data_IF_500182006932
#
_entry.id   IF_500182006932
#
_cell.length_a   1.000
_cell.length_b   1.000
_cell.length_c   1.000
_cell.angle_alpha   90.00
_cell.angle_beta   90.00
_cell.angle_gamma   90.00
#
_symmetry.space_group_name_H-M   'P 1'
#
loop_
_entity.id
_entity.type
_entity.pdbx_description
1 polymer ?
#
# COMPACT_ATOMS: atom_id res chain seq x y z
N UNK A 1 -93.14 -39.90 111.17
CA UNK A 1 -91.99 -39.61 110.47
C UNK A 1 -91.58 -40.08 109.27
N UNK A 2 -92.35 -40.35 108.61
CA UNK A 2 -92.03 -40.77 107.27
C UNK A 2 -92.29 -39.96 106.20
N UNK A 3 -93.31 -39.23 106.49
CA UNK A 3 -93.94 -37.57 105.65
C UNK A 3 -92.60 -36.81 105.30
N UNK A 4 -91.95 -36.43 106.34
CA UNK A 4 -91.28 -35.36 106.58
C UNK A 4 -89.66 -35.69 105.84
N UNK A 5 -89.64 -37.27 106.27
CA UNK A 5 -88.42 -37.61 105.13
C UNK A 5 -88.30 -38.13 103.84
N UNK A 6 -89.90 -38.30 103.80
CA UNK A 6 -89.72 -38.18 101.93
C UNK A 6 -89.95 -36.65 101.35
N UNK A 7 -90.47 -35.86 102.42
CA UNK A 7 -90.06 -34.52 101.37
C UNK A 7 -89.32 -34.16 101.72
N UNK A 8 -87.95 -34.17 102.75
CA UNK A 8 -87.05 -33.87 102.54
C UNK A 8 -86.16 -34.49 101.61
N UNK A 9 -86.34 -36.00 100.93
CA UNK A 9 -85.52 -36.73 99.89
C UNK A 9 -85.97 -36.11 98.65
N UNK A 10 -87.50 -35.42 98.47
CA UNK A 10 -88.08 -35.45 96.97
C UNK A 10 -87.54 -33.75 96.91
N UNK A 11 -87.10 -33.06 97.89
CA UNK A 11 -86.84 -31.88 97.91
C UNK A 11 -85.32 -31.84 97.30
N UNK A 12 -84.55 -32.62 98.36
CA UNK A 12 -83.01 -32.85 97.55
C UNK A 12 -82.88 -33.46 96.40
N UNK A 13 -83.81 -34.10 95.77
CA UNK A 13 -83.92 -35.11 94.42
C UNK A 13 -84.29 -33.81 93.26
N UNK A 14 -84.92 -33.04 93.67
CA UNK A 14 -85.29 -31.68 92.68
C UNK A 14 -83.98 -30.77 92.59
N UNK A 15 -83.12 -30.57 94.44
CA UNK A 15 -82.08 -29.60 94.43
C UNK A 15 -81.03 -30.24 92.95
N UNK A 16 -81.10 -31.83 93.42
CA UNK A 16 -80.00 -32.62 92.10
C UNK A 16 -80.24 -32.18 91.07
N UNK A 17 -81.54 -32.56 90.30
CA UNK A 17 -81.90 -32.34 89.10
C UNK A 17 -81.90 -31.15 88.61
N UNK A 18 -81.84 -30.09 89.47
CA UNK A 18 -81.88 -28.47 89.13
C UNK A 18 -80.48 -27.92 89.16
N UNK A 19 -79.45 -28.81 89.35
CA UNK A 19 -78.00 -28.98 89.74
C UNK A 19 -77.45 -29.44 88.69
N UNK A 20 -77.88 -30.90 87.94
CA UNK A 20 -78.12 -31.69 86.72
C UNK A 20 -78.16 -30.75 86.03
N UNK A 21 -79.21 -30.24 85.46
CA UNK A 21 -79.94 -29.37 84.29
C UNK A 21 -78.68 -27.87 84.24
N UNK A 22 -78.17 -27.64 85.40
CA UNK A 22 -77.94 -26.73 85.45
C UNK A 22 -75.82 -26.96 84.76
N UNK A 23 -75.67 -27.96 85.19
CA UNK A 23 -74.38 -28.95 84.24
C UNK A 23 -74.37 -29.20 83.13
N UNK A 24 -75.44 -29.35 83.03
CA UNK A 24 -75.96 -29.70 81.46
C UNK A 24 -75.87 -28.58 80.43
N UNK A 25 -76.75 -27.47 80.76
CA UNK A 25 -76.60 -26.31 80.24
C UNK A 25 -75.41 -25.74 80.29
N UNK A 26 -74.54 -25.63 81.25
CA UNK A 26 -73.11 -25.42 81.56
C UNK A 26 -71.82 -26.11 80.42
N UNK A 27 -72.40 -27.34 79.84
CA UNK A 27 -71.31 -27.89 79.44
C UNK A 27 -72.18 -28.07 77.66
N UNK A 28 -73.33 -27.66 77.59
CA UNK A 28 -73.18 -26.83 76.11
C UNK A 28 -72.87 -25.75 75.90
N UNK A 29 -72.40 -25.18 76.98
CA UNK A 29 -72.17 -23.35 76.42
C UNK A 29 -70.67 -23.81 75.99
N UNK A 30 -70.10 -24.96 77.39
CA UNK A 30 -68.37 -25.06 76.80
C UNK A 30 -68.16 -25.71 75.78
N UNK A 31 -69.38 -26.43 75.33
CA UNK A 31 -68.55 -27.24 73.64
C UNK A 31 -69.12 -26.25 72.85
N UNK A 32 -70.36 -25.92 72.75
CA UNK A 32 -70.25 -24.34 71.76
C UNK A 32 -69.02 -23.31 71.95
N UNK A 33 -68.60 -23.14 72.96
CA UNK A 33 -67.47 -22.40 72.97
C UNK A 33 -66.04 -22.87 72.39
N UNK A 34 -65.92 -24.10 73.02
CA UNK A 34 -64.94 -25.45 72.79
C UNK A 34 -64.89 -25.05 70.58
N UNK A 35 -66.02 -25.69 70.45
CA UNK A 35 -66.01 -25.92 69.24
C UNK A 35 -65.61 -24.12 68.30
N UNK A 36 -66.71 -23.05 68.54
CA UNK A 36 -65.58 -21.73 68.42
C UNK A 36 -64.11 -21.64 68.30
N UNK A 37 -63.65 -21.98 69.04
CA UNK A 37 -62.52 -21.50 69.50
C UNK A 37 -61.55 -22.67 68.85
N UNK A 38 -61.93 -23.67 68.62
CA UNK A 38 -61.19 -25.04 67.94
C UNK A 38 -61.40 -24.50 66.40
N UNK A 39 -62.52 -24.07 66.24
CA UNK A 39 -62.23 -23.31 64.41
C UNK A 39 -61.67 -21.75 64.04
N UNK A 40 -61.94 -21.51 64.88
CA UNK A 40 -60.52 -19.77 64.78
C UNK A 40 -59.06 -20.30 64.98
N UNK A 41 -58.57 -21.37 65.88
CA UNK A 41 -57.56 -21.71 65.76
C UNK A 41 -57.01 -22.80 64.41
N UNK A 42 -57.80 -23.21 63.77
CA UNK A 42 -57.81 -23.81 62.22
C UNK A 42 -57.70 -23.05 61.42
N UNK A 43 -58.49 -21.48 60.92
CA UNK A 43 -58.46 -20.68 60.38
C UNK A 43 -57.05 -19.68 60.64
N UNK A 44 -56.68 -19.66 61.54
CA UNK A 44 -55.52 -19.06 61.93
C UNK A 44 -54.05 -20.05 61.48
N UNK A 45 -54.19 -20.75 62.07
CA UNK A 45 -53.04 -22.33 61.26
C UNK A 45 -53.06 -21.96 59.39
N UNK A 46 -54.71 -22.08 58.99
CA UNK A 46 -54.54 -21.94 57.54
C UNK A 46 -54.23 -20.40 56.54
N UNK A 47 -54.40 -19.39 57.65
CA UNK A 47 -54.09 -18.28 57.47
C UNK A 47 -52.12 -18.23 57.58
N UNK A 48 -51.93 -18.48 58.59
CA UNK A 48 -50.67 -18.37 58.78
C UNK A 48 -49.62 -19.39 57.84
N UNK A 49 -50.13 -20.15 57.35
CA UNK A 49 -49.32 -21.60 56.17
C UNK A 49 -49.19 -20.60 55.06
N UNK A 50 -50.39 -20.28 54.62
CA UNK A 50 -50.93 -19.00 53.46
C UNK A 50 -49.88 -18.12 53.63
N UNK A 51 -49.72 -17.24 55.00
CA UNK A 51 -48.53 -16.03 54.76
C UNK A 51 -46.90 -17.33 54.74
N UNK A 52 -46.43 -18.10 55.47
CA UNK A 52 -45.54 -18.42 55.29
C UNK A 52 -45.15 -18.94 53.86
N UNK A 53 -46.17 -19.58 52.98
CA UNK A 53 -46.15 -19.84 51.39
C UNK A 53 -45.14 -18.59 50.66
N UNK A 54 -46.41 -17.29 51.08
CA UNK A 54 -46.34 -16.60 49.96
C UNK A 54 -44.45 -15.74 50.80
N UNK A 55 -44.33 -16.14 51.55
CA UNK A 55 -43.25 -15.49 52.40
C UNK A 55 -42.29 -15.81 51.98
N UNK A 56 -41.84 -17.16 51.32
CA UNK A 56 -40.87 -18.08 51.18
C UNK A 56 -40.83 -17.80 49.48
N UNK A 57 -42.25 -17.58 49.12
CA UNK A 57 -42.15 -17.62 47.32
C UNK A 57 -41.19 -16.48 47.57
N UNK A 58 -41.91 -15.23 48.10
CA UNK A 58 -41.68 -13.87 48.03
C UNK A 58 -39.92 -13.53 48.10
N UNK A 59 -39.12 -14.38 49.18
CA UNK A 59 -37.93 -14.58 49.29
C UNK A 59 -37.30 -15.76 48.49
N UNK A 60 -37.46 -16.18 47.77
CA UNK A 60 -37.24 -17.00 46.30
C UNK A 60 -36.83 -16.41 45.65
N UNK A 61 -38.00 -15.25 44.99
CA UNK A 61 -38.22 -14.22 43.98
C UNK A 61 -36.61 -13.41 43.88
N UNK A 62 -37.05 -12.51 45.36
CA UNK A 62 -35.78 -11.81 46.07
C UNK A 62 -34.49 -12.12 45.35
N UNK A 63 -33.96 -13.78 46.28
CA UNK A 63 -33.11 -13.89 46.10
C UNK A 63 -32.37 -14.55 44.42
N UNK A 64 -32.89 -14.93 43.52
CA UNK A 64 -33.20 -14.62 41.91
C UNK A 64 -32.96 -13.98 41.32
N UNK A 65 -34.12 -12.57 41.84
CA UNK A 65 -33.39 -11.17 41.43
C UNK A 65 -31.84 -10.53 41.69
N UNK A 66 -31.35 -10.93 42.63
CA UNK A 66 -30.17 -10.25 43.65
C UNK A 66 -29.32 -10.89 42.44
N UNK A 67 -29.34 -12.27 42.33
CA UNK A 67 -28.66 -13.17 41.43
C UNK A 67 -27.96 -12.82 39.89
N UNK A 68 -29.77 -12.73 39.41
CA UNK A 68 -29.78 -12.14 37.82
C UNK A 68 -29.07 -10.61 38.17
N UNK A 69 -29.33 -9.97 39.01
CA UNK A 69 -28.97 -8.28 39.07
C UNK A 69 -27.14 -8.19 39.49
N UNK A 70 -26.24 -9.49 40.36
CA UNK A 70 -24.82 -9.65 40.73
C UNK A 70 -24.55 -9.64 38.79
N UNK A 71 -25.18 -11.24 38.30
CA UNK A 71 -24.97 -11.62 36.93
C UNK A 71 -24.81 -10.28 35.69
N UNK A 72 -25.45 -9.14 35.95
CA UNK A 72 -25.77 -8.03 35.17
C UNK A 72 -24.54 -7.13 35.45
N UNK A 73 -24.30 -6.62 36.56
CA UNK A 73 -23.20 -6.17 37.06
C UNK A 73 -21.93 -6.79 36.60
N UNK A 74 -21.90 -7.52 37.00
CA UNK A 74 -20.31 -8.38 36.58
C UNK A 74 -20.39 -8.28 35.10
N UNK A 75 -21.24 -8.05 34.00
CA UNK A 75 -21.18 -8.37 32.42
C UNK A 75 -20.82 -6.93 32.11
N UNK A 76 -21.49 -6.01 33.12
CA UNK A 76 -21.33 -4.51 32.76
C UNK A 76 -19.91 -3.92 33.00
N UNK A 77 -19.18 -4.15 34.24
CA UNK A 77 -18.30 -4.34 34.41
C UNK A 77 -16.80 -4.61 33.34
N UNK A 78 -17.46 -6.06 32.86
CA UNK A 78 -16.67 -6.93 31.90
C UNK A 78 -16.81 -5.88 30.08
N UNK A 79 -17.91 -5.38 29.97
CA UNK A 79 -17.98 -4.36 28.78
C UNK A 79 -17.45 -3.31 29.05
N UNK A 80 -17.36 -2.55 30.39
CA UNK A 80 -16.55 -0.93 30.42
C UNK A 80 -14.95 -1.20 30.92
N UNK A 81 -14.54 -2.70 30.87
CA UNK A 81 -13.00 -3.12 30.67
C UNK A 81 -12.88 -3.01 29.30
N UNK A 82 -13.37 -3.89 28.55
CA UNK A 82 -13.29 -3.64 27.04
C UNK A 82 -13.48 -2.75 26.31
N UNK A 83 -14.22 -2.09 26.67
CA UNK A 83 -14.87 -0.96 26.24
C UNK A 83 -13.04 0.18 26.27
N UNK A 84 -12.67 -0.09 27.62
CA UNK A 84 -11.44 1.10 27.79
C UNK A 84 -10.25 0.68 26.62
N UNK A 85 -9.75 -0.75 26.66
CA UNK A 85 -9.29 -1.15 26.02
C UNK A 85 -9.10 -1.20 24.41
N UNK A 86 -10.03 -1.09 24.22
CA UNK A 86 -10.80 -0.46 22.49
C UNK A 86 -10.10 0.74 22.63
N UNK A 87 -10.81 1.68 23.85
CA UNK A 87 -10.13 3.06 23.57
C UNK A 87 -8.92 3.55 23.47
N UNK A 88 -8.09 3.04 24.45
CA UNK A 88 -6.54 3.04 24.58
C UNK A 88 -5.81 2.33 22.63
N UNK A 89 -6.39 0.65 21.92
CA UNK A 89 -5.84 0.79 20.78
C UNK A 89 -6.30 1.81 20.00
N UNK A 90 -7.70 2.42 20.19
CA UNK A 90 -8.19 3.35 19.01
C UNK A 90 -7.21 4.45 18.83
N UNK A 91 -6.29 4.83 19.97
CA UNK A 91 -5.60 6.08 20.60
C UNK A 91 -4.10 5.59 19.81
N UNK A 92 -4.11 4.39 19.91
CA UNK A 92 -2.88 4.03 19.60
C UNK A 92 -2.58 3.92 17.77
N UNK A 93 -3.55 3.65 17.45
CA UNK A 93 -3.97 3.53 15.92
C UNK A 93 -3.93 5.10 15.18
N UNK A 94 -4.55 6.02 16.07
CA UNK A 94 -4.70 7.12 15.64
C UNK A 94 -3.38 7.79 15.65
N UNK A 95 -2.24 7.35 16.66
CA UNK A 95 -1.07 7.84 16.74
C UNK A 95 -0.56 7.61 15.56
N UNK A 96 -0.36 5.77 15.09
CA UNK A 96 0.42 5.38 14.31
C UNK A 96 0.07 5.87 12.32
N UNK A 97 -1.22 6.55 12.65
CA UNK A 97 -1.45 6.96 11.42
C UNK A 97 -0.79 8.48 10.93
N UNK A 98 -1.14 9.44 11.98
CA UNK A 98 -0.53 10.53 12.06
C UNK A 98 0.92 10.08 11.81
N UNK A 99 1.49 9.88 12.33
CA UNK A 99 2.96 9.42 11.85
C UNK A 99 3.30 9.02 10.32
N UNK A 100 2.38 8.36 10.29
CA UNK A 100 2.78 7.37 8.99
C UNK A 100 2.29 8.51 7.74
N UNK A 101 1.16 9.33 8.09
CA UNK A 101 0.84 10.70 7.61
C UNK A 101 2.22 11.78 7.26
N UNK A 102 2.94 12.11 7.96
CA UNK A 102 3.88 12.85 8.37
C UNK A 102 5.17 12.44 7.29
N UNK A 103 4.98 10.76 7.21
CA UNK A 103 6.56 10.43 6.61
C UNK A 103 6.08 10.36 5.04
N UNK A 104 4.40 10.21 4.43
CA UNK A 104 4.39 10.36 3.37
C UNK A 104 4.25 11.54 3.09
N UNK A 105 4.19 12.67 3.42
CA UNK A 105 4.61 14.20 3.47
C UNK A 105 5.67 14.36 2.84
N UNK A 106 6.64 14.17 3.99
CA UNK A 106 8.58 14.15 3.60
C UNK A 106 8.86 13.63 2.36
N UNK A 107 8.39 12.00 2.12
CA UNK A 107 8.36 11.34 1.03
C UNK A 107 7.98 11.97 -0.37
N UNK A 108 6.83 12.92 -0.19
CA UNK A 108 6.17 13.46 -1.65
C UNK A 108 7.76 14.94 -1.77
N UNK A 109 8.17 15.34 -0.19
CA UNK A 109 8.56 16.64 -0.78
C UNK A 109 10.03 16.13 -1.23
N UNK A 110 10.38 14.85 -1.08
CA UNK A 110 11.88 14.01 -1.34
C UNK A 110 11.73 13.83 -3.05
N UNK A 111 10.43 13.43 -3.31
CA UNK A 111 9.99 12.80 -5.20
C UNK A 111 9.88 13.97 -5.74
N UNK A 112 9.57 15.33 -5.25
CA UNK A 112 9.69 16.21 -6.05
C UNK A 112 10.87 16.74 -6.51
N UNK A 113 11.85 17.07 -5.10
CA UNK A 113 13.19 17.01 -5.42
C UNK A 113 14.19 16.26 -6.39
N UNK A 114 14.03 15.06 -5.85
CA UNK A 114 14.19 13.88 -6.89
C UNK A 114 13.56 14.25 -8.87
N UNK A 115 12.71 14.38 -9.27
CA UNK A 115 11.97 14.72 -10.17
C UNK A 115 12.56 16.13 -10.38
N UNK A 116 12.75 17.21 -9.88
CA UNK A 116 13.41 18.13 -10.35
C UNK A 116 14.96 18.36 -11.05
N UNK A 117 15.94 17.59 -10.08
CA UNK A 117 16.94 16.95 -10.91
C UNK A 117 17.05 15.93 -11.69
N UNK A 118 16.09 15.43 -11.79
CA UNK A 118 15.87 14.21 -13.16
C UNK A 118 16.16 15.31 -14.21
N UNK A 119 15.63 16.06 -14.22
CA UNK A 119 15.16 16.72 -15.28
C UNK A 119 16.11 17.90 -15.46
N UNK A 120 17.13 18.13 -14.57
CA UNK A 120 18.13 19.01 -14.57
C UNK A 120 19.09 18.26 -15.49
N UNK A 121 19.42 16.62 -14.87
CA UNK A 121 20.34 16.07 -15.61
C UNK A 121 19.59 15.45 -17.16
N UNK A 122 18.99 15.51 -17.35
CA UNK A 122 18.28 15.13 -18.44
C UNK A 122 18.62 16.00 -19.40
N UNK A 123 18.21 17.37 -19.17
CA UNK A 123 18.53 18.75 -20.51
C UNK A 123 20.12 18.57 -20.17
N UNK A 124 21.14 18.83 -19.42
CA UNK A 124 22.17 18.70 -19.19
C UNK A 124 23.16 17.44 -20.34
N UNK A 125 22.29 16.17 -20.30
CA UNK A 125 22.51 14.89 -20.69
C UNK A 125 22.12 15.36 -22.34
N UNK A 126 21.25 16.00 -22.59
CA UNK A 126 20.30 16.56 -24.15
C UNK A 126 21.50 17.47 -24.55
N UNK A 127 22.17 18.82 -23.90
CA UNK A 127 23.31 19.17 -24.26
C UNK A 127 24.56 18.84 -24.50
N UNK A 128 24.86 17.80 -23.71
CA UNK A 128 26.29 16.72 -23.56
C UNK A 128 26.40 16.64 -25.44
N UNK A 129 24.66 15.71 -25.47
CA UNK A 129 24.20 15.05 -26.74
C UNK A 129 24.68 15.76 -27.81
N UNK A 130 24.09 17.16 -27.78
CA UNK A 130 24.49 18.39 -28.94
C UNK A 130 25.52 18.33 -29.17
N UNK A 131 26.53 18.76 -28.20
CA UNK A 131 27.85 19.19 -28.39
C UNK A 131 28.53 18.12 -29.18
N UNK A 132 28.48 16.65 -28.49
CA UNK A 132 29.05 15.31 -29.16
C UNK A 132 28.90 15.29 -30.45
N UNK A 133 27.93 15.60 -30.85
CA UNK A 133 26.93 15.73 -32.62
C UNK A 133 28.02 16.28 -33.39
N UNK A 134 28.04 17.63 -32.55
CA UNK A 134 28.63 18.77 -33.37
C UNK A 134 30.04 18.53 -33.59
N UNK A 135 30.57 18.27 -32.75
CA UNK A 135 32.12 18.04 -32.83
C UNK A 135 32.54 16.48 -33.81
N UNK A 136 31.69 15.49 -33.83
CA UNK A 136 31.55 14.57 -34.54
C UNK A 136 31.42 14.35 -35.52
N UNK A 137 30.29 15.19 -36.38
CA UNK A 137 29.73 15.45 -37.79
C UNK A 137 30.15 15.60 -38.54
N UNK A 138 30.07 14.76 -39.66
CA UNK A 138 31.37 14.66 -40.65
C UNK A 138 31.41 15.95 -41.45
N UNK A 139 32.10 16.18 -42.20
CA UNK A 139 32.25 17.40 -42.90
C UNK A 139 31.35 17.41 -44.11
N UNK A 140 31.08 18.30 -44.43
CA UNK A 140 30.47 18.57 -46.00
C UNK A 140 31.29 18.40 -46.87
N UNK A 141 30.64 17.40 -47.80
CA UNK A 141 31.15 16.24 -49.00
C UNK A 141 30.55 17.47 -49.87
N UNK A 142 32.09 18.56 -50.50
CA UNK A 142 32.34 18.92 -51.78
C UNK A 142 32.23 17.96 -53.05
N UNK A 143 31.16 17.49 -53.26
CA UNK A 143 32.16 16.08 -54.44
C UNK A 143 32.21 16.48 -55.56
N UNK A 144 33.57 16.39 -56.48
CA UNK A 144 33.52 16.27 -57.16
C UNK A 144 33.19 15.14 -58.58
N UNK A 145 32.66 14.50 -57.72
CA UNK A 145 32.78 13.08 -58.84
C UNK A 145 31.03 13.16 -59.35
N UNK A 146 30.91 12.61 -60.39
CA UNK A 146 30.45 12.11 -60.96
C UNK A 146 28.60 11.73 -60.30
N UNK A 147 27.80 11.67 -60.56
CA UNK A 147 26.81 11.30 -59.56
C UNK A 147 26.63 9.51 -59.73
N UNK A 148 27.03 9.01 -60.92
CA UNK A 148 27.01 7.61 -60.89
C UNK A 148 28.05 6.95 -60.30
N UNK A 149 29.12 7.65 -60.30
CA UNK A 149 30.44 7.47 -59.60
C UNK A 149 30.44 7.14 -57.99
N UNK A 150 29.65 8.15 -57.37
CA UNK A 150 28.89 8.21 -55.88
C UNK A 150 27.53 7.24 -56.15
N UNK A 151 27.27 6.75 -56.19
CA UNK A 151 26.44 5.58 -57.05
C UNK A 151 27.20 4.64 -56.63
N UNK A 152 28.48 3.96 -57.53
CA UNK A 152 29.34 2.83 -57.62
C UNK A 152 29.68 2.42 -56.33
N UNK A 153 30.66 3.97 -55.57
CA UNK A 153 31.36 3.95 -54.73
C UNK A 153 30.15 3.47 -53.50
N UNK A 154 29.22 3.66 -53.30
CA UNK A 154 28.08 2.82 -52.42
C UNK A 154 27.57 1.47 -52.37
N UNK A 155 27.62 1.32 -53.66
CA UNK A 155 27.47 -0.23 -53.97
C UNK A 155 28.82 -1.75 -53.48
N UNK A 156 29.93 -0.45 -53.32
CA UNK A 156 31.21 -0.90 -52.90
C UNK A 156 31.37 -1.66 -51.85
N UNK A 157 30.55 -1.57 -50.47
CA UNK A 157 30.15 -1.49 -49.33
C UNK A 157 31.73 -0.76 -48.54
N UNK A 158 31.77 0.24 -49.42
CA UNK A 158 33.30 0.88 -48.76
C UNK A 158 34.36 -0.14 -48.27
N UNK A 159 34.75 -0.95 -48.86
CA UNK A 159 35.85 -1.71 -48.44
C UNK A 159 37.18 -1.01 -48.65
N UNK A 160 37.74 -1.41 -46.81
CA UNK A 160 38.56 -0.71 -46.33
C UNK A 160 40.00 -0.66 -47.00
N UNK A 161 40.06 -1.95 -48.13
CA UNK A 161 41.48 -1.99 -48.96
C UNK A 161 41.32 -1.13 -50.09
N UNK A 162 40.49 -0.24 -50.13
CA UNK A 162 40.36 1.02 -51.20
C UNK A 162 40.77 2.04 -50.62
N UNK A 163 41.23 2.04 -49.20
CA UNK A 163 42.29 3.41 -48.49
C UNK A 163 43.53 2.77 -48.51
N UNK A 164 44.49 3.97 -48.40
CA UNK A 164 45.81 3.52 -47.95
C UNK A 164 45.83 3.27 -46.12
N UNK A 165 46.67 2.98 -45.41
CA UNK A 165 47.14 3.18 -43.86
C UNK A 165 48.04 4.55 -43.97
N UNK A 166 46.99 5.31 -42.93
CA UNK A 166 46.11 4.91 -41.56
C UNK A 166 44.61 4.90 -41.84
N UNK A 167 43.82 5.45 -42.95
CA UNK A 167 42.66 5.50 -43.33
C UNK A 167 41.96 3.69 -43.21
N UNK A 168 42.63 2.85 -43.83
CA UNK A 168 41.79 1.66 -43.69
C UNK A 168 41.43 0.93 -42.59
N UNK A 169 42.81 1.34 -41.31
CA UNK A 169 42.51 1.00 -39.93
C UNK A 169 41.54 1.63 -39.52
N UNK A 170 41.14 2.84 -39.76
CA UNK A 170 40.38 3.46 -39.26
C UNK A 170 39.32 2.58 -39.61
N UNK A 171 38.83 2.48 -40.92
CA UNK A 171 37.51 2.24 -41.62
C UNK A 171 37.29 0.86 -40.41
N UNK A 172 38.01 -0.35 -40.73
CA UNK A 172 37.87 -1.68 -40.44
C UNK A 172 37.47 -1.34 -38.83
N UNK A 173 38.00 -0.57 -37.76
CA UNK A 173 37.63 -0.07 -36.65
C UNK A 173 36.51 0.66 -36.45
N UNK A 174 35.72 1.67 -37.69
CA UNK A 174 35.18 2.19 -37.33
C UNK A 174 33.55 0.49 -37.84
N UNK A 175 34.34 -0.55 -39.02
CA UNK A 175 32.92 -1.13 -38.84
C UNK A 175 32.55 -2.03 -38.16
N UNK A 176 33.59 -2.58 -37.05
CA UNK A 176 33.60 -3.20 -36.00
C UNK A 176 32.55 -3.06 -34.78
N UNK A 177 32.75 -1.38 -34.68
CA UNK A 177 32.04 -0.72 -33.66
C UNK A 177 30.08 -0.98 -33.92
N UNK A 178 29.50 -0.89 -33.06
CA UNK A 178 28.20 -0.73 -32.85
C UNK A 178 27.70 0.42 -33.04
N UNK A 179 26.50 0.76 -34.34
CA UNK A 179 25.68 1.27 -35.22
C UNK A 179 25.27 2.37 -33.77
N UNK A 180 24.15 1.82 -32.79
CA UNK A 180 23.83 2.19 -32.67
C UNK A 180 24.15 2.88 -31.11
N UNK A 181 24.23 4.04 -31.13
CA UNK A 181 25.17 4.77 -30.01
C UNK A 181 24.11 4.73 -28.55
N UNK A 182 23.08 4.83 -28.15
CA UNK A 182 22.67 5.70 -27.14
C UNK A 182 22.14 4.18 -26.64
N UNK A 183 22.31 2.88 -27.12
CA UNK A 183 22.35 1.76 -26.36
C UNK A 183 23.31 1.08 -25.77
N UNK A 184 24.71 1.46 -26.15
CA UNK A 184 25.64 1.43 -25.48
C UNK A 184 26.05 1.62 -24.05
N UNK A 185 27.10 0.50 -23.50
CA UNK A 185 27.81 1.11 -22.62
C UNK A 185 28.68 2.07 -23.00
N UNK A 186 29.07 2.54 -21.35
CA UNK A 186 29.98 3.99 -21.10
C UNK A 186 31.07 4.15 -21.86
N UNK A 187 31.76 2.70 -21.70
CA UNK A 187 33.13 2.33 -22.24
C UNK A 187 33.04 2.44 -23.98
N UNK A 188 31.94 1.52 -24.45
CA UNK A 188 32.26 1.19 -25.67
C UNK A 188 31.62 2.56 -26.57
N UNK A 189 30.93 3.60 -25.45
CA UNK A 189 30.22 4.67 -26.17
C UNK A 189 31.75 5.87 -26.28
N UNK A 190 32.65 5.48 -25.20
CA UNK A 190 34.02 6.77 -25.50
C UNK A 190 34.82 6.09 -26.48
N UNK A 191 34.38 5.04 -26.48
CA UNK A 191 35.37 4.22 -27.80
C UNK A 191 35.27 4.76 -29.21
N UNK A 192 33.69 4.74 -29.35
CA UNK A 192 32.95 4.91 -30.72
C UNK A 192 33.42 7.04 -31.12
N UNK A 193 32.78 7.17 -29.62
CA UNK A 193 33.62 9.06 -29.28
C UNK A 193 34.87 8.67 -30.55
N UNK A 194 35.79 8.30 -29.88
CA UNK A 194 37.54 8.68 -30.09
C UNK A 194 37.56 7.80 -31.95
N UNK A 195 36.78 7.17 -32.25
CA UNK A 195 37.16 6.54 -33.27
C UNK A 195 36.47 7.16 -34.52
N UNK A 196 35.22 7.73 -34.55
CA UNK A 196 35.14 8.65 -35.20
C UNK A 196 35.51 9.74 -34.91
N UNK A 197 35.87 10.64 -34.12
CA UNK A 197 36.46 11.84 -33.67
C UNK A 197 37.96 11.56 -34.64
N UNK A 198 38.34 10.48 -34.82
CA UNK A 198 40.16 10.15 -35.51
C UNK A 198 39.49 10.22 -36.97
N UNK A 199 38.05 9.60 -37.28
CA UNK A 199 38.01 9.64 -38.97
C UNK A 199 37.51 10.88 -39.08
N UNK A 200 36.94 11.64 -38.40
CA UNK A 200 36.97 13.29 -39.08
C UNK A 200 37.96 14.15 -38.88
N UNK A 201 38.61 14.12 -38.11
CA UNK A 201 40.62 14.60 -38.53
C UNK A 201 41.14 14.36 -39.48
N UNK A 202 40.74 12.78 -39.73
CA UNK A 202 41.67 12.37 -41.40
C UNK A 202 40.68 12.95 -42.41
N UNK A 203 39.21 12.86 -42.34
CA UNK A 203 38.33 13.37 -43.40
C UNK A 203 38.73 14.93 -43.43
N UNK A 204 38.80 15.76 -42.32
CA UNK A 204 38.85 17.22 -42.66
C UNK A 204 40.41 17.46 -43.12
N UNK A 205 41.47 16.27 -43.05
CA UNK A 205 42.66 16.36 -43.59
C UNK A 205 42.86 16.42 -44.56
N UNK A 206 42.21 15.21 -45.53
CA UNK A 206 41.75 15.07 -47.30
C UNK A 206 40.96 16.17 -47.28
N UNK A 207 39.82 16.83 -46.96
CA UNK A 207 39.79 18.04 -47.57
C UNK A 207 40.38 19.37 -47.53
N UNK A 208 40.79 19.59 -46.79
CA UNK A 208 42.39 20.22 -47.12
C UNK A 208 42.77 20.21 -47.92
N UNK A 209 43.69 19.30 -48.02
CA UNK A 209 44.52 18.53 -48.95
C UNK A 209 43.93 18.66 -50.34
N UNK A 210 42.60 18.64 -50.77
CA UNK A 210 41.69 18.84 -51.69
C UNK A 210 41.43 20.63 -52.17
N UNK A 211 41.04 21.40 -51.61
CA UNK A 211 41.16 22.24 -51.07
C UNK A 211 42.69 23.05 -51.81
N UNK A 212 43.73 22.52 -51.02
CA UNK A 212 44.85 23.03 -51.50
C UNK A 212 45.25 22.57 -53.20
N UNK A 213 44.55 21.32 -53.28
CA UNK A 213 45.39 20.70 -54.65
C UNK A 213 44.02 21.65 -56.10
N UNK A 214 43.19 22.03 -55.38
CA UNK A 214 41.78 22.71 -56.16
C UNK A 214 42.91 24.39 -56.96
N UNK A 215 43.44 24.94 -55.69
CA UNK A 215 44.35 26.28 -55.83
C UNK A 215 45.54 26.12 -56.35
N UNK A 216 46.23 25.39 -56.54
CA UNK A 216 47.29 25.10 -57.00
C UNK A 216 46.50 24.18 -58.62
N UNK A 217 45.84 23.77 -58.56
CA UNK A 217 45.10 23.60 -60.51
C UNK A 217 44.78 24.37 -60.81
N UNK A 218 44.25 25.37 -60.17
CA UNK A 218 43.89 27.21 -60.94
C UNK A 218 45.12 28.15 -61.58
N UNK A 219 46.22 27.62 -60.79
CA UNK A 219 47.39 28.40 -60.79
C UNK A 219 48.42 27.77 -61.52
N UNK A 220 47.94 26.40 -62.58
CA UNK A 220 49.36 25.31 -63.07
C UNK A 220 48.75 25.10 -64.56
N UNK A 221 49.93 25.17 -65.23
CA UNK A 221 49.65 24.97 -66.98
C UNK A 221 49.35 22.87 -67.07
N UNK A 222 49.34 22.55 -66.37
CA UNK A 222 49.19 21.04 -65.94
C UNK A 222 47.99 20.50 -65.38
N UNK A 223 46.96 21.01 -65.60
CA UNK A 223 45.71 20.60 -64.65
C UNK A 223 45.34 19.13 -64.50
N UNK A 224 45.70 18.08 -65.74
CA UNK A 224 45.33 16.97 -65.90
C UNK A 224 45.55 15.99 -64.25
N UNK A 225 47.05 16.49 -64.12
CA UNK A 225 47.54 15.42 -63.20
C UNK A 225 47.11 15.54 -61.47
N UNK A 226 46.61 17.23 -61.16
CA UNK A 226 45.39 17.36 -59.80
C UNK A 226 44.25 16.43 -60.21
N UNK A 227 43.76 16.75 -61.27
CA UNK A 227 42.32 15.86 -61.27
C UNK A 227 42.45 14.33 -60.72
N UNK A 228 43.38 13.49 -61.06
CA UNK A 228 43.72 12.34 -61.17
C UNK A 228 43.47 12.10 -59.63
N UNK A 229 44.23 13.14 -58.77
CA UNK A 229 45.03 13.11 -57.07
C UNK A 229 43.78 14.05 -56.34
N UNK A 230 43.12 14.81 -57.13
CA UNK A 230 41.75 15.20 -56.28
C UNK A 230 40.34 14.09 -56.37
N UNK A 231 40.17 13.31 -57.46
CA UNK A 231 39.20 12.11 -57.67
C UNK A 231 39.66 11.15 -56.46
N UNK A 232 40.95 10.67 -56.50
CA UNK A 232 41.22 9.90 -55.25
C UNK A 232 41.17 10.42 -53.99
N UNK A 233 41.50 11.51 -53.89
CA UNK A 233 41.32 12.06 -52.32
C UNK A 233 39.34 12.02 -52.21
N UNK A 234 38.75 12.36 -52.99
CA UNK A 234 37.43 12.88 -52.80
C UNK A 234 36.34 11.27 -52.94
N UNK A 235 37.03 10.14 -53.98
CA UNK A 235 36.76 9.00 -53.34
C UNK A 235 36.81 8.90 -51.92
N UNK A 236 38.08 8.92 -51.37
CA UNK A 236 38.65 8.39 -49.81
C UNK A 236 37.60 9.30 -48.67
N UNK A 237 37.47 10.64 -49.22
CA UNK A 237 36.90 10.97 -48.05
C UNK A 237 35.48 10.94 -48.29
N UNK A 238 34.75 10.13 -49.31
CA UNK A 238 33.18 9.72 -49.63
C UNK A 238 33.25 8.21 -48.89
N UNK A 239 34.24 7.30 -48.63
CA UNK A 239 33.96 6.22 -47.86
C UNK A 239 33.66 6.36 -46.63
N UNK A 240 34.92 7.28 -46.16
CA UNK A 240 34.96 7.90 -44.76
C UNK A 240 33.86 8.32 -44.21
N UNK A 241 33.01 9.18 -45.12
CA UNK A 241 31.90 10.32 -44.79
C UNK A 241 31.26 8.92 -44.56
N UNK A 242 30.83 8.02 -45.72
CA UNK A 242 29.50 7.38 -45.55
C UNK A 242 29.31 6.24 -44.60
N UNK A 243 30.70 5.86 -43.76
CA UNK A 243 30.82 4.99 -42.68
C UNK A 243 30.55 6.21 -41.59
N UNK A 244 31.26 6.80 -41.25
CA UNK A 244 30.71 8.17 -40.17
C UNK A 244 29.15 8.24 -40.24
N UNK A 245 28.58 8.13 -41.01
CA UNK A 245 26.79 8.80 -41.35
C UNK A 245 26.23 7.64 -40.96
N UNK A 246 26.65 6.06 -40.70
CA UNK A 246 25.94 5.19 -39.97
C UNK A 246 25.45 4.95 -38.60
N UNK A 247 26.54 5.69 -38.23
CA UNK A 247 26.45 5.82 -36.82
C UNK A 247 25.47 6.86 -36.48
N UNK A 248 24.35 5.95 -35.97
CA UNK A 248 22.82 6.64 -35.49
C UNK A 248 23.40 7.28 -33.59
N UNK A 249 23.83 8.59 -33.60
CA UNK A 249 23.83 9.41 -32.77
C UNK A 249 22.34 10.25 -32.35
N UNK A 250 22.10 10.15 -31.04
CA UNK A 250 20.38 10.73 -30.71
C UNK A 250 20.81 12.56 -31.63
N UNK A 251 19.28 12.67 -32.13
CA UNK A 251 19.16 14.04 -32.68
C UNK A 251 18.01 14.50 -31.13
#
# INVERSE_FOLDING_TARGET
>A
MDKENSRAALAAIAALQKQIKMLEDENCLLEEEYNSVSKQISERKAKFEERETTLNTARSNAKQMLHNTNLSIQKISGERDENQRLKDHIDEMDNAIKEEVIKQKKLKIMNRKLKSSLNDIMEKNEEYESIIFDIIAPPPISTHLLENEIILVQYSENDPKLLPSPLSEILETMQKLPKLYCLQNPDTKKEIINVVYHAKEAATEIRSKISHLEKRKFSSCSPRKFDSQIHKLSVQLLILSNEMKKFQFPQ
#
